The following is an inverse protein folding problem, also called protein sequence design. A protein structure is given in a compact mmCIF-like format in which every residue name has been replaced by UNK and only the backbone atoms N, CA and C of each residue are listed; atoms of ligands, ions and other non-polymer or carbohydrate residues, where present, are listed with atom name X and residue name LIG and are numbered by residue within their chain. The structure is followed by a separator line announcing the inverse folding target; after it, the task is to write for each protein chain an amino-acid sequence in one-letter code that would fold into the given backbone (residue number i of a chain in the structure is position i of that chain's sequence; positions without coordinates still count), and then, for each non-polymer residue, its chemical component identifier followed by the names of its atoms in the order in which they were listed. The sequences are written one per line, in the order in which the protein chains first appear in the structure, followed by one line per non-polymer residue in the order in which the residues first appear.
data_IF_223957759153
#
_entry.id   IF_223957759153
#
_cell.length_a   1.000
_cell.length_b   1.000
_cell.length_c   1.000
_cell.angle_alpha   90.00
_cell.angle_beta   90.00
_cell.angle_gamma   90.00
#
_symmetry.space_group_name_H-M   'P 1'
#
loop_
_entity.id
_entity.type
_entity.pdbx_description
1 polymer ?
#
# COMPACT_ATOMS: atom_id res chain seq x y z
N UNK A 1 22.07 -2.98 -0.54
CA UNK A 1 21.30 -3.69 -1.35
C UNK A 1 20.82 -2.53 -2.66
N UNK A 2 20.54 -2.92 -3.72
CA UNK A 2 19.82 -2.12 -5.05
C UNK A 2 18.02 -2.82 -4.84
N UNK A 3 17.83 -1.60 -4.66
CA UNK A 3 16.33 -1.95 -4.97
C UNK A 3 15.87 -1.46 -6.21
N UNK A 4 14.83 -2.18 -6.94
CA UNK A 4 14.24 -2.01 -8.74
C UNK A 4 13.16 -1.27 -8.64
N UNK A 5 12.73 -0.30 -8.70
CA UNK A 5 11.31 0.08 -8.77
C UNK A 5 11.00 -0.10 -10.57
N UNK A 6 9.49 -0.69 -10.63
CA UNK A 6 9.00 -0.82 -11.20
C UNK A 6 7.29 -0.16 -11.10
N UNK A 7 6.58 0.65 -12.53
CA UNK A 7 5.72 1.44 -12.49
C UNK A 7 4.65 0.96 -13.98
N UNK A 8 4.24 0.47 -14.46
CA UNK A 8 4.06 0.63 -15.53
C UNK A 8 2.33 1.17 -15.56
N UNK A 9 2.05 2.01 -17.04
CA UNK A 9 1.25 2.59 -17.14
C UNK A 9 -0.12 2.47 -16.64
N UNK A 10 -1.13 3.23 -16.56
CA UNK A 10 -2.29 3.64 -15.99
C UNK A 10 -3.20 2.75 -17.00
N UNK A 11 -4.35 2.18 -16.64
CA UNK A 11 -5.27 1.60 -17.62
C UNK A 11 -6.69 2.17 -17.32
N UNK A 12 -7.90 1.65 -17.67
CA UNK A 12 -9.38 1.61 -17.58
C UNK A 12 -9.53 2.47 -16.86
N UNK A 13 -9.40 3.85 -16.85
CA UNK A 13 -10.18 5.29 -16.41
C UNK A 13 -11.50 5.31 -16.40
N UNK A 14 -12.22 5.37 -15.69
CA UNK A 14 -13.45 5.31 -15.59
C UNK A 14 -13.99 6.35 -16.35
N UNK A 15 -13.11 7.63 -16.00
CA UNK A 15 -13.88 9.23 -16.75
C UNK A 15 -12.52 9.34 -17.70
N UNK A 16 -11.94 8.57 -18.26
CA UNK A 16 -10.87 8.57 -19.06
C UNK A 16 -10.13 10.14 -19.29
N UNK A 17 -10.09 10.60 -17.80
CA UNK A 17 -9.46 12.04 -17.75
C UNK A 17 -8.45 12.58 -18.41
N UNK A 18 -7.34 11.33 -18.95
CA UNK A 18 -6.41 11.58 -19.70
C UNK A 18 -6.44 11.51 -21.21
N UNK A 19 -7.72 10.92 -21.85
CA UNK A 19 -8.06 10.68 -23.15
C UNK A 19 -8.59 12.35 -23.57
N UNK A 20 -9.76 12.73 -22.77
CA UNK A 20 -10.43 13.95 -22.47
C UNK A 20 -9.69 15.52 -22.44
N UNK A 21 -8.98 15.43 -22.05
CA UNK A 21 -7.91 16.88 -21.56
C UNK A 21 -6.56 16.16 -21.49
N UNK A 22 -5.94 16.47 -22.84
CA UNK A 22 -4.51 16.03 -23.22
C UNK A 22 -3.22 17.01 -22.30
N UNK A 23 -4.13 18.21 -21.56
CA UNK A 23 -3.39 19.28 -21.03
C UNK A 23 -3.12 18.02 -19.34
N UNK A 24 -3.84 16.99 -19.01
CA UNK A 24 -3.43 16.22 -17.83
C UNK A 24 -2.67 15.30 -18.56
N UNK A 25 -1.84 14.64 -19.04
CA UNK A 25 -1.38 13.57 -19.87
C UNK A 25 -0.43 13.08 -19.04
N UNK A 26 0.10 14.30 -18.29
CA UNK A 26 0.93 14.44 -17.63
C UNK A 26 0.95 13.48 -16.29
N UNK A 27 -0.29 13.98 -15.29
CA UNK A 27 -0.68 13.13 -14.40
C UNK A 27 -0.72 11.29 -14.46
N UNK A 28 -1.17 10.94 -15.15
CA UNK A 28 -1.57 10.04 -16.19
C UNK A 28 -0.23 8.80 -16.60
N UNK A 29 1.08 9.58 -17.41
CA UNK A 29 1.92 9.01 -17.94
C UNK A 29 3.14 8.84 -16.54
N UNK A 30 2.77 8.44 -15.14
CA UNK A 30 3.85 8.22 -14.54
C UNK A 30 4.75 6.90 -14.73
N UNK A 31 5.62 7.56 -14.32
CA UNK A 31 7.42 6.32 -14.35
C UNK A 31 8.25 6.66 -12.94
N UNK A 32 9.18 5.38 -12.22
CA UNK A 32 10.06 5.78 -11.02
C UNK A 32 10.72 6.75 -11.04
N UNK A 33 10.50 7.84 -10.20
CA UNK A 33 11.42 8.89 -10.14
C UNK A 33 12.84 8.26 -10.08
N UNK A 34 13.30 6.93 -9.57
CA UNK A 34 14.29 6.14 -9.60
C UNK A 34 14.45 5.24 -9.79
N UNK A 35 14.14 4.73 -11.20
CA UNK A 35 14.39 3.18 -11.54
C UNK A 35 14.60 2.06 -10.42
N UNK A 36 16.32 2.04 -10.08
CA UNK A 36 17.21 1.83 -9.57
C UNK A 36 17.81 2.64 -8.53
N UNK A 37 17.96 2.16 -7.11
CA UNK A 37 18.59 2.80 -5.99
C UNK A 37 19.18 2.21 -5.04
N UNK A 38 20.44 2.25 -4.36
CA UNK A 38 20.94 1.74 -3.79
C UNK A 38 20.50 2.48 -1.92
N UNK A 39 20.17 1.25 -1.60
CA UNK A 39 19.99 1.35 0.61
C UNK A 39 21.04 1.05 1.00
N UNK A 40 21.30 1.73 1.94
CA UNK A 40 22.77 1.17 2.87
C UNK A 40 21.83 -0.11 4.29
N UNK A 41 22.21 -0.72 4.40
CA UNK A 41 21.71 -1.35 5.74
C UNK A 41 20.87 -0.53 6.69
N UNK A 42 21.57 0.26 7.17
CA UNK A 42 20.44 1.53 8.40
C UNK A 42 19.30 2.08 8.19
N UNK A 43 18.58 2.32 6.27
CA UNK A 43 17.53 2.30 6.12
C UNK A 43 16.48 0.84 6.31
N UNK A 44 16.76 0.05 6.44
CA UNK A 44 15.97 -1.01 6.58
C UNK A 44 15.52 -1.02 8.24
N UNK A 45 16.29 -0.45 8.90
CA UNK A 45 16.24 -0.44 10.31
C UNK A 45 14.69 -0.44 10.70
N UNK A 46 14.14 0.60 10.41
CA UNK A 46 12.45 1.04 10.67
C UNK A 46 11.56 -0.78 10.34
N UNK A 47 11.97 -1.63 9.59
CA UNK A 47 10.91 -2.96 9.76
C UNK A 47 11.95 -3.75 10.66
N UNK A 48 12.81 -3.62 11.34
CA UNK A 48 13.73 -4.32 12.68
C UNK A 48 12.15 -4.96 13.62
N UNK A 49 11.80 -6.00 14.04
CA UNK A 49 10.79 -6.68 14.85
C UNK A 49 11.34 -5.75 16.35
N UNK A 50 10.89 -5.19 17.35
CA UNK A 50 11.19 -4.92 18.57
C UNK A 50 11.57 -6.19 19.08
N UNK A 51 12.59 -6.16 20.22
CA UNK A 51 12.68 -7.36 20.71
C UNK A 51 12.14 -8.27 22.00
N UNK A 52 10.49 -7.85 21.69
CA UNK A 52 9.71 -8.17 22.45
C UNK A 52 8.70 -9.12 22.07
N UNK A 53 8.54 -8.81 20.47
CA UNK A 53 7.56 -9.49 19.60
C UNK A 53 7.71 -10.67 18.96
N UNK A 54 6.55 -11.56 19.39
CA UNK A 54 6.32 -12.99 19.04
C UNK A 54 5.35 -13.16 17.20
N UNK A 55 5.56 -14.65 16.72
CA UNK A 55 5.09 -14.94 15.31
C UNK A 55 3.63 -14.33 15.67
N UNK A 56 2.65 -13.40 14.96
CA UNK A 56 1.30 -13.30 15.01
C UNK A 56 1.46 -11.65 15.43
N UNK A 57 2.40 -11.21 16.17
CA UNK A 57 2.43 -9.49 16.53
C UNK A 57 2.16 -8.26 15.80
N UNK A 58 1.53 -7.60 16.27
CA UNK A 58 1.75 -6.24 14.66
C UNK A 58 2.40 -5.07 15.59
N UNK A 59 3.26 -3.87 15.13
CA UNK A 59 3.60 -2.97 15.41
C UNK A 59 3.50 -2.19 14.55
N UNK A 60 3.76 -0.38 14.82
CA UNK A 60 3.42 0.53 13.61
C UNK A 60 5.35 1.16 13.81
N UNK A 61 4.87 1.45 12.70
CA UNK A 61 6.44 1.60 12.47
C UNK A 61 6.46 3.25 11.75
N UNK A 62 7.77 3.28 12.42
CA UNK A 62 8.39 4.68 11.81
C UNK A 62 7.81 5.12 10.56
N UNK A 63 6.08 6.07 10.44
CA UNK A 63 6.15 6.50 8.86
C UNK A 63 6.80 7.53 8.45
N UNK A 64 7.84 8.29 8.83
CA UNK A 64 9.02 9.28 8.55
C UNK A 64 10.38 8.24 8.29
N UNK A 65 10.50 6.84 8.45
CA UNK A 65 11.44 6.10 8.08
C UNK A 65 11.18 5.72 6.89
N UNK A 66 9.94 4.76 6.63
CA UNK A 66 9.51 4.29 5.47
C UNK A 66 9.14 4.92 4.31
N UNK A 67 8.54 6.58 4.53
CA UNK A 67 8.16 6.53 3.30
C UNK A 67 9.08 7.15 2.21
N UNK A 68 10.60 7.36 2.53
CA UNK A 68 11.74 7.74 1.79
C UNK A 68 11.68 6.31 0.99
N UNK A 69 11.13 5.37 1.25
CA UNK A 69 11.19 4.25 0.01
C UNK A 69 10.29 4.62 -1.18
N UNK A 70 9.24 5.08 -0.81
CA UNK A 70 8.46 5.63 -1.98
C UNK A 70 8.67 6.62 -3.08
N UNK A 71 9.72 7.73 -2.37
CA UNK A 71 10.22 8.56 -3.48
C UNK A 71 11.01 8.37 -4.22
N UNK A 72 11.50 6.78 -4.38
CA UNK A 72 11.93 5.82 -5.56
C UNK A 72 10.64 6.06 -6.47
N UNK A 73 9.25 6.26 -6.24
CA UNK A 73 8.63 6.51 -7.35
C UNK A 73 7.87 7.38 -7.55
N UNK A 74 8.48 8.59 -6.79
CA UNK A 74 7.49 9.64 -7.17
C UNK A 74 7.88 10.76 -5.42
N UNK A 75 8.99 11.76 -5.75
CA UNK A 75 9.03 12.82 -4.71
C UNK A 75 8.31 13.08 -3.74
N UNK A 76 6.72 13.18 -4.27
CA UNK A 76 5.77 13.97 -3.83
C UNK A 76 4.74 12.81 -2.93
N UNK A 77 5.61 11.41 -2.47
CA UNK A 77 4.96 10.51 -1.64
C UNK A 77 4.90 11.02 -0.25
N UNK A 78 3.59 10.79 0.50
CA UNK A 78 3.39 11.45 1.72
C UNK A 78 2.43 10.21 2.80
N UNK A 79 2.85 9.96 3.89
CA UNK A 79 1.93 9.27 4.63
C UNK A 79 1.05 9.72 5.42
N UNK A 80 0.56 11.25 4.76
CA UNK A 80 -0.40 12.16 5.50
C UNK A 80 -1.66 12.41 4.55
N UNK A 81 -2.56 11.35 4.42
CA UNK A 81 -3.46 11.37 3.56
C UNK A 81 -4.66 11.98 3.56
N UNK A 82 -5.54 12.49 2.28
CA UNK A 82 -6.87 13.51 2.62
C UNK A 82 -7.67 12.59 2.97
N UNK A 83 -7.56 11.41 2.61
CA UNK A 83 -9.07 10.09 3.17
C UNK A 83 -8.46 9.19 3.62
N UNK A 84 -9.13 8.68 4.38
CA UNK A 84 -8.84 7.43 4.91
C UNK A 84 -7.81 7.26 6.20
N UNK A 85 -7.09 6.25 6.67
CA UNK A 85 -6.78 5.68 8.00
C UNK A 85 -5.25 6.08 7.07
N UNK A 86 -4.76 6.95 8.30
CA UNK A 86 -3.61 7.01 8.03
C UNK A 86 -2.02 5.89 8.87
N UNK A 87 -0.93 5.73 8.60
CA UNK A 87 0.00 4.91 9.40
C UNK A 87 0.62 3.36 8.60
N UNK A 88 1.49 3.13 9.08
CA UNK A 88 2.18 2.15 8.44
C UNK A 88 2.52 0.99 9.45
N UNK A 89 2.23 -0.58 9.32
CA UNK A 89 2.78 -1.35 10.74
C UNK A 89 3.16 -2.79 9.97
N UNK A 90 3.76 -3.42 10.75
CA UNK A 90 4.00 -4.71 10.73
C UNK A 90 3.98 -5.60 11.31
N UNK A 91 3.91 -6.75 10.91
CA UNK A 91 3.85 -8.26 11.17
C UNK A 91 4.25 -9.25 11.32
N UNK A 92 4.91 -9.77 12.39
CA UNK A 92 6.07 -11.01 12.51
C UNK A 92 5.18 -12.24 12.15
N UNK A 93 5.96 -11.86 10.76
CA UNK A 93 4.97 -13.26 9.83
C UNK A 93 5.47 -14.69 10.19
N UNK A 94 7.30 -14.77 10.08
CA UNK A 94 7.78 -15.93 10.55
C UNK A 94 9.15 -15.88 11.38
N UNK A 95 9.82 -16.60 12.07
CA UNK A 95 11.09 -17.03 12.80
C UNK A 95 11.58 -18.26 12.24
N UNK A 96 13.06 -17.76 12.15
CA UNK A 96 14.02 -18.98 12.51
C UNK A 96 15.19 -18.98 13.32
N UNK A 97 15.79 -19.61 13.65
CA UNK A 97 17.15 -19.35 14.35
C UNK A 97 18.00 -18.35 13.93
N UNK A 98 17.88 -18.00 12.96
CA UNK A 98 18.74 -17.13 11.57
C UNK A 98 18.27 -15.75 10.91
N UNK A 99 16.74 -16.44 10.39
CA UNK A 99 15.76 -15.53 9.96
C UNK A 99 14.37 -15.34 10.38
N UNK A 100 14.24 -13.58 9.86
CA UNK A 100 12.43 -13.20 10.70
C UNK A 100 11.74 -12.94 9.34
N UNK A 101 10.67 -13.17 9.11
CA UNK A 101 10.09 -12.95 7.98
C UNK A 101 8.80 -12.19 8.35
N UNK A 102 8.89 -10.68 7.91
CA UNK A 102 7.93 -9.38 8.26
C UNK A 102 7.03 -8.70 7.59
N UNK A 103 5.79 -9.24 7.14
CA UNK A 103 4.52 -8.28 6.58
C UNK A 103 4.88 -7.31 6.61
N UNK A 104 4.14 -6.08 5.90
CA UNK A 104 3.91 -4.85 6.38
C UNK A 104 2.98 -4.03 5.32
N UNK A 105 2.46 -3.50 6.04
CA UNK A 105 1.39 -2.42 4.91
C UNK A 105 1.54 -0.66 5.16
N UNK A 106 1.72 0.04 4.51
CA UNK A 106 2.25 1.54 4.54
C UNK A 106 0.95 2.24 3.71
N UNK A 107 0.09 3.22 4.42
CA UNK A 107 -0.54 4.12 4.23
C UNK A 107 -0.09 5.03 3.09
N UNK A 108 -0.01 5.23 2.11
CA UNK A 108 0.45 6.54 1.51
C UNK A 108 -0.39 7.19 0.19
N UNK A 109 -0.21 8.28 -0.16
CA UNK A 109 -0.21 9.39 -1.36
C UNK A 109 0.75 9.95 -1.82
N UNK A 110 0.39 10.29 -2.86
CA UNK A 110 1.65 10.97 -3.85
C UNK A 110 0.82 12.41 -4.46
N UNK A 111 1.50 13.57 -3.38
CA UNK A 111 1.50 14.80 -4.59
C UNK A 111 2.18 14.77 -6.03
N UNK A 112 1.25 14.62 -6.38
CA UNK A 112 1.98 14.80 -8.13
C UNK A 112 2.09 16.44 -8.64
N UNK A 113 3.03 16.86 -9.20
CA UNK A 113 2.66 18.31 -10.34
C UNK A 113 2.87 18.33 -11.95
N UNK A 114 2.34 18.94 -12.26
CA UNK A 114 2.05 19.14 -13.78
C UNK A 114 2.27 20.56 -14.76
N UNK A 115 2.99 20.80 -15.31
CA UNK A 115 2.50 22.77 -15.41
C UNK A 115 1.58 23.00 -15.49
N UNK A 116 -0.01 22.33 -16.36
CA UNK A 116 -1.35 22.51 -16.30
C UNK A 116 -1.86 22.77 -15.16
N UNK A 117 -1.78 21.71 -14.47
CA UNK A 117 -2.31 21.91 -13.10
C UNK A 117 -2.08 22.98 -11.97
N UNK A 118 -0.45 23.31 -12.05
CA UNK A 118 -0.30 24.51 -11.36
C UNK A 118 -0.65 25.74 -12.21
N UNK A 119 -0.95 25.77 -13.22
CA UNK A 119 -1.75 26.92 -13.50
C UNK A 119 -3.22 26.95 -13.24
N UNK A 120 -3.74 26.16 -13.30
CA UNK A 120 -5.23 25.82 -12.78
C UNK A 120 -5.23 26.20 -11.42
N UNK A 121 -4.22 25.17 -10.63
CA UNK A 121 -4.54 25.57 -9.07
C UNK A 121 -4.58 26.89 -9.11
N UNK A 122 -3.73 27.77 -9.43
CA UNK A 122 -3.52 29.25 -9.28
C UNK A 122 -4.36 30.26 -9.92
N UNK A 123 -5.13 29.73 -10.95
CA UNK A 123 -6.57 30.45 -10.82
C UNK A 123 -7.67 29.78 -9.97
N UNK A 124 -7.68 28.58 -9.36
CA UNK A 124 -8.36 28.12 -8.35
C UNK A 124 -8.29 27.79 -6.95
N UNK A 125 -7.35 28.15 -6.96
CA UNK A 125 -6.60 28.45 -5.25
C UNK A 125 -7.57 29.28 -4.44
N UNK A 126 -8.01 29.30 -2.88
CA UNK A 126 -8.62 30.46 -2.20
C UNK A 126 -7.96 30.35 -0.89
N UNK A 127 -7.81 30.98 0.01
CA UNK A 127 -7.05 31.27 1.38
C UNK A 127 -7.51 29.93 2.31
N UNK A 128 -8.68 29.11 1.91
CA UNK A 128 -8.59 28.47 2.55
C UNK A 128 -8.42 26.83 1.93
N UNK A 129 -8.21 27.05 0.39
CA UNK A 129 -8.08 25.52 -0.30
C UNK A 129 -6.89 26.02 -1.40
N UNK A 130 -5.74 25.10 -1.06
CA UNK A 130 -4.47 24.84 -2.59
C UNK A 130 -5.19 23.50 -2.82
N UNK A 131 -5.97 23.70 -4.18
CA UNK A 131 -5.48 22.56 -4.89
C UNK A 131 -4.68 21.53 -5.23
N UNK A 132 -4.38 20.25 -4.80
CA UNK A 132 -3.61 19.84 -5.25
C UNK A 132 -3.93 18.33 -6.25
N UNK A 133 -2.78 18.22 -6.96
CA UNK A 133 -3.23 17.05 -7.94
C UNK A 133 -2.66 15.98 -7.11
N UNK A 134 -3.55 14.93 -6.93
CA UNK A 134 -3.13 13.61 -6.04
C UNK A 134 -2.99 12.07 -6.78
N UNK A 135 -2.50 11.58 -6.61
CA UNK A 135 -2.51 9.97 -6.73
C UNK A 135 -2.08 9.22 -5.64
N UNK A 136 -3.49 8.66 -5.34
CA UNK A 136 -4.17 7.30 -4.20
C UNK A 136 -4.23 6.11 -4.43
N UNK A 137 -3.27 5.97 -3.98
CA UNK A 137 -3.25 4.03 -4.17
C UNK A 137 -3.40 3.73 -2.83
N UNK A 138 -2.98 4.68 -1.42
CA UNK A 138 -3.48 4.51 -0.14
C UNK A 138 -3.21 2.97 0.72
N UNK A 139 -3.11 2.30 -0.54
CA UNK A 139 -2.27 1.19 0.59
C UNK A 139 -1.20 0.08 -0.14
N UNK A 140 -0.16 0.08 0.10
CA UNK A 140 0.86 -0.91 -0.10
C UNK A 140 1.60 -1.96 1.03
N UNK A 141 1.22 -2.72 0.12
CA UNK A 141 1.74 -3.95 0.98
C UNK A 141 3.39 -4.62 0.96
N UNK A 142 3.68 -5.21 1.68
CA UNK A 142 5.29 -5.44 1.33
C UNK A 142 5.82 -6.51 2.46
N UNK A 143 7.08 -6.87 1.84
CA UNK A 143 7.92 -8.14 2.92
C UNK A 143 9.51 -7.72 2.86
N UNK A 144 9.95 -8.14 4.11
CA UNK A 144 11.15 -8.25 4.37
C UNK A 144 11.75 -9.41 5.02
N UNK A 145 12.76 -10.13 4.72
CA UNK A 145 13.25 -11.07 4.93
C UNK A 145 14.43 -10.58 5.79
N UNK A 146 15.09 -10.65 6.83
CA UNK A 146 16.10 -9.94 7.19
C UNK A 146 16.76 -11.44 8.30
N UNK A 147 18.76 -11.35 8.02
CA UNK A 147 18.77 -12.83 8.82
C UNK A 147 19.08 -11.41 9.88
N UNK A 148 19.19 -12.18 10.84
CA UNK A 148 19.86 -11.81 12.41
C UNK A 148 20.68 -11.59 12.83
N UNK A 149 21.49 -13.02 12.57
CA UNK A 149 23.34 -12.82 12.74
C UNK A 149 23.80 -11.80 12.13
N UNK A 150 23.24 -11.69 10.99
CA UNK A 150 24.17 -10.63 10.54
C UNK A 150 23.41 -8.75 9.97
N UNK A 151 22.34 -8.58 10.72
CA UNK A 151 21.36 -7.77 10.94
C UNK A 151 21.67 -7.17 8.79
N UNK A 152 21.08 -7.93 8.17
CA UNK A 152 21.21 -7.76 6.83
C UNK A 152 20.03 -8.19 6.19
N UNK A 153 19.36 -7.53 5.47
CA UNK A 153 18.41 -7.64 4.55
C UNK A 153 18.54 -8.17 3.16
N UNK A 154 17.83 -9.66 3.45
CA UNK A 154 18.12 -10.70 2.08
C UNK A 154 17.39 -10.05 0.82
N UNK A 155 16.23 -9.63 1.01
CA UNK A 155 14.76 -9.66 0.16
C UNK A 155 14.21 -8.81 0.94
N UNK A 156 13.35 -7.30 0.05
CA UNK A 156 12.55 -6.51 0.23
C UNK A 156 11.71 -6.35 -0.86
N UNK A 157 10.35 -6.50 -0.70
CA UNK A 157 8.82 -6.21 -1.45
C UNK A 157 8.32 -5.10 -0.87
N UNK A 158 7.69 -4.23 -1.62
CA UNK A 158 6.85 -3.62 -1.48
C UNK A 158 6.02 -3.12 -2.77
N UNK A 159 4.62 -3.39 -2.51
CA UNK A 159 3.61 -3.36 -4.25
C UNK A 159 2.60 -2.70 -3.76
N UNK A 160 1.91 -2.06 -4.50
CA UNK A 160 0.28 -2.13 -4.94
C UNK A 160 -0.37 -3.34 -4.93
N UNK A 161 -1.47 -3.71 -4.26
CA UNK A 161 -1.87 -4.81 -4.43
C UNK A 161 -3.22 -5.18 -5.15
N UNK A 162 -3.18 -6.34 -5.83
CA UNK A 162 -4.05 -6.66 -7.08
C UNK A 162 -5.19 -6.21 -6.82
N UNK A 163 -6.60 -5.05 -7.31
CA UNK A 163 -7.55 -5.21 -6.86
C UNK A 163 -8.48 -4.26 -8.27
N UNK A 164 -9.69 -4.34 -8.01
CA UNK A 164 -10.14 -4.14 -9.90
C UNK A 164 -10.01 -2.82 -9.99
N UNK A 165 -9.79 -1.23 -9.27
CA UNK A 165 -9.26 -0.42 -9.25
C UNK A 165 -8.62 0.00 -8.27
N UNK A 166 -7.16 0.03 -8.24
CA UNK A 166 -5.66 0.26 -7.38
C UNK A 166 -5.61 1.68 -6.99
N UNK A 167 -6.06 2.77 -7.62
CA UNK A 167 -5.82 4.10 -7.39
C UNK A 167 -6.87 5.23 -8.26
N UNK A 168 -6.79 6.34 -6.94
CA UNK A 168 -7.65 7.27 -7.65
C UNK A 168 -6.38 8.59 -8.14
N UNK A 169 -6.84 9.09 -9.12
CA UNK A 169 -6.35 10.71 -9.11
C UNK A 169 -7.35 11.96 -9.16
N UNK A 170 -7.07 12.26 -8.04
CA UNK A 170 -7.75 13.91 -7.87
C UNK A 170 -7.05 15.03 -8.34
N UNK A 171 -7.53 15.22 -9.43
CA UNK A 171 -6.73 16.88 -10.24
C UNK A 171 -7.82 17.89 -11.07
N UNK A 172 -7.83 18.62 -11.04
CA UNK A 172 -8.76 19.90 -11.56
C UNK A 172 -10.64 19.74 -10.89
N UNK A 173 -10.46 19.83 -9.87
CA UNK A 173 -11.54 19.11 -8.88
C UNK A 173 -12.46 18.25 -9.53
N UNK A 174 -11.83 16.70 -10.09
CA UNK A 174 -12.70 15.82 -10.33
C UNK A 174 -11.60 14.57 -9.98
N UNK A 175 -12.38 13.68 -9.97
CA UNK A 175 -11.06 12.30 -9.82
C UNK A 175 -11.61 11.43 -10.49
N UNK A 176 -10.60 10.69 -10.92
CA UNK A 176 -10.26 9.48 -12.12
C UNK A 176 -10.07 8.28 -11.29
N UNK A 177 -10.90 7.04 -11.35
CA UNK A 177 -10.73 5.68 -10.63
C UNK A 177 -9.64 4.79 -12.40
N UNK A 178 -8.90 4.93 -11.27
CA UNK A 178 -7.64 3.77 -12.51
C UNK A 178 -6.81 2.74 -12.13
N UNK A 179 -6.53 2.07 -13.16
CA UNK A 179 -5.67 0.59 -12.62
C UNK A 179 -4.64 0.50 -13.24
N UNK A 180 -3.42 0.32 -12.27
CA UNK A 180 -1.89 0.23 -12.40
C UNK A 180 -1.17 -1.13 -12.18
N UNK A 181 -0.98 -2.16 -13.22
CA UNK A 181 -0.99 -2.97 -13.51
C UNK A 181 -0.21 -3.72 -12.77
N UNK A 182 1.22 -2.87 -12.46
CA UNK A 182 2.30 -2.73 -11.19
C UNK A 182 3.09 -1.68 -11.14
N UNK A 183 2.68 -1.75 -9.56
CA UNK A 183 3.64 -0.61 -8.80
C UNK A 183 4.13 -1.35 -8.23
N UNK A 184 5.86 -1.33 -8.53
CA UNK A 184 6.82 -2.35 -6.71
C UNK A 184 8.03 -1.74 -6.87
N UNK A 185 8.44 -2.26 -5.86
CA UNK A 185 9.67 -1.86 -5.55
C UNK A 185 10.11 -3.31 -4.72
N UNK A 186 11.52 -3.73 -5.83
CA UNK A 186 11.74 -5.45 -5.09
C UNK A 186 13.73 -5.12 -5.00
N UNK A 187 13.97 -6.15 -4.04
CA UNK A 187 15.43 -6.43 -4.17
C UNK A 187 15.26 -7.92 -3.34
N UNK A 188 16.16 -8.53 -4.08
CA UNK A 188 16.53 -9.87 -3.31
C UNK A 188 18.00 -10.11 -3.57
N UNK A 189 18.31 -10.92 -2.61
CA UNK A 189 19.61 -11.55 -2.98
C UNK A 189 19.44 -12.90 -3.13
N UNK A 190 19.89 -13.49 -4.39
CA UNK A 190 19.24 -14.51 -4.73
C UNK A 190 20.07 -15.72 -4.49
N UNK A 191 20.97 -15.65 -3.37
CA UNK A 191 22.32 -16.33 -2.49
C UNK A 191 20.76 -16.73 -1.50
N UNK A 192 20.34 -15.63 -0.68
CA UNK A 192 19.74 -15.88 0.59
C UNK A 192 18.26 -16.76 0.63
N UNK A 193 17.58 -16.75 -0.68
CA UNK A 193 16.87 -17.94 -0.88
C UNK A 193 16.68 -19.17 -0.74
N UNK A 194 17.40 -19.85 -0.06
CA UNK A 194 17.50 -21.28 0.31
C UNK A 194 16.00 -21.40 0.93
N UNK A 195 15.72 -22.84 0.95
CA UNK A 195 14.38 -23.02 1.93
C UNK A 195 14.81 -22.96 3.19
N UNK A 196 14.12 -21.98 3.96
CA UNK A 196 14.70 -21.66 5.19
C UNK A 196 12.95 -22.68 5.85
N UNK A 197 13.51 -23.48 6.68
CA UNK A 197 12.91 -23.88 7.95
C UNK A 197 12.78 -23.14 9.14
N UNK A 198 11.63 -22.85 8.97
CA UNK A 198 10.58 -21.51 9.77
C UNK A 198 10.62 -22.71 11.04
N UNK A 199 11.12 -22.01 12.19
CA UNK A 199 10.35 -22.58 13.50
C UNK A 199 9.13 -22.58 14.39
N UNK A 200 8.50 -21.24 13.74
CA UNK A 200 7.26 -20.73 13.87
C UNK A 200 7.09 -19.95 13.15
N UNK A 201 5.65 -20.00 12.16
CA UNK A 201 5.06 -19.34 11.27
C UNK A 201 3.55 -18.77 11.36
N UNK A 202 3.14 -17.45 10.88
CA UNK A 202 1.33 -17.49 10.11
C UNK A 202 1.16 -17.65 8.99
N UNK A 203 0.42 -17.73 8.54
CA UNK A 203 0.17 -17.77 6.76
C UNK A 203 0.12 -16.18 6.56
N UNK A 204 0.50 -15.58 5.19
CA UNK A 204 0.31 -14.52 4.35
C UNK A 204 -1.25 -14.06 4.86
N UNK A 205 -1.97 -14.83 4.60
CA UNK A 205 -3.45 -14.45 4.49
C UNK A 205 -3.86 -13.84 6.06
N UNK A 206 -3.00 -14.49 7.24
CA UNK A 206 -3.27 -14.46 8.32
C UNK A 206 -2.57 -12.99 8.77
N UNK A 207 -1.39 -12.63 8.36
CA UNK A 207 -0.66 -11.45 8.75
C UNK A 207 -1.09 -10.34 8.05
N UNK A 208 -1.77 -10.50 6.63
CA UNK A 208 -2.39 -9.73 5.65
C UNK A 208 -3.56 -9.42 6.79
N UNK A 209 -4.41 -9.93 7.34
CA UNK A 209 -5.76 -9.83 8.21
C UNK A 209 -5.25 -9.06 9.21
N UNK A 210 -3.48 -9.76 10.11
CA UNK A 210 -4.03 -8.76 10.96
C UNK A 210 -3.32 -7.24 11.12
N UNK A 211 -2.53 -7.27 10.06
CA UNK A 211 -2.47 -5.70 9.35
C UNK A 211 -3.78 -5.18 9.39
N UNK A 212 -4.47 -5.52 8.28
CA UNK A 212 -5.78 -4.92 7.79
C UNK A 212 -6.58 -4.82 8.99
N UNK A 213 -6.59 -5.06 10.36
CA UNK A 213 -7.65 -4.79 11.47
C UNK A 213 -6.87 -3.92 12.06
N UNK A 214 -5.94 -3.39 12.20
CA UNK A 214 -4.82 -1.94 12.34
C UNK A 214 -5.68 -0.61 11.95
N UNK A 215 -6.35 -1.03 10.62
CA UNK A 215 -6.82 0.41 9.63
C UNK A 215 -8.30 0.04 9.86
N UNK A 216 -8.97 -0.97 9.84
CA UNK A 216 -10.33 -1.24 9.45
C UNK A 216 -11.04 -2.20 10.57
N UNK A 217 -11.78 -1.89 11.58
CA UNK A 217 -12.64 -2.84 12.35
C UNK A 217 -13.42 -3.81 11.37
N UNK A 218 -14.10 -3.69 10.60
CA UNK A 218 -14.74 -4.29 9.72
C UNK A 218 -14.05 -5.12 9.15
N UNK A 219 -12.68 -5.23 9.12
CA UNK A 219 -11.51 -6.87 8.94
C UNK A 219 -12.46 -8.40 10.10
N UNK A 220 -12.67 -7.65 10.75
CA UNK A 220 -13.28 -8.87 12.19
C UNK A 220 -14.42 -9.53 11.54
N UNK A 221 -15.54 -8.40 10.53
CA UNK A 221 -16.30 -9.43 10.02
C UNK A 221 -16.04 -10.54 9.37
N UNK A 222 -16.97 -11.81 9.74
CA UNK A 222 -16.51 -12.52 8.72
C UNK A 222 -17.03 -12.90 7.77
N UNK A 223 -16.47 -12.61 6.49
CA UNK A 223 -17.36 -12.17 5.25
C UNK A 223 -17.53 -13.74 4.67
N UNK A 224 -19.03 -13.36 4.26
CA UNK A 224 -19.35 -15.11 3.45
C UNK A 224 -19.93 -14.37 2.34
N UNK A 225 -20.10 -15.61 1.34
CA UNK A 225 -20.87 -15.68 0.07
C UNK A 225 -22.71 -15.15 0.46
N UNK A 226 -23.21 -14.56 0.14
CA UNK A 226 -24.61 -14.44 0.34
C UNK A 226 -25.57 -15.80 0.46
N UNK A 227 -25.22 -16.47 -0.10
CA UNK A 227 -25.89 -18.01 -0.30
C UNK A 227 -25.56 -18.53 0.88
N UNK A 228 -24.59 -18.60 1.60
CA UNK A 228 -23.59 -18.74 2.87
C UNK A 228 -24.64 -18.24 3.99
N UNK A 229 -24.28 -16.67 3.97
CA UNK A 229 -25.08 -15.91 5.18
C UNK A 229 -26.35 -16.35 5.10
N UNK A 230 -27.12 -16.32 4.01
CA UNK A 230 -28.26 -17.09 3.97
C UNK A 230 -28.90 -18.37 4.58
N UNK A 231 -28.16 -19.00 4.23
CA UNK A 231 -28.50 -20.95 5.22
C UNK A 231 -28.14 -21.02 6.73
N UNK A 232 -26.88 -19.99 6.67
CA UNK A 232 -26.40 -19.69 8.10
C UNK A 232 -27.95 -19.01 9.40
N UNK A 233 -28.58 -17.77 8.74
CA UNK A 233 -29.82 -17.17 9.10
C UNK A 233 -30.79 -17.57 9.53
N UNK A 234 -30.87 -19.16 8.31
CA UNK A 234 -32.34 -20.02 8.44
C UNK A 234 -31.97 -20.67 9.84
N UNK A 235 -30.46 -21.88 9.46
CA UNK A 235 -30.34 -22.22 10.49
C UNK A 235 -29.99 -22.20 11.58
N UNK A 236 -29.73 -20.96 12.09
CA UNK A 236 -30.00 -20.40 13.30
C UNK A 236 -31.09 -19.36 13.96
N UNK A 237 -31.96 -19.25 13.19
CA UNK A 237 -33.04 -18.52 13.01
C UNK A 237 -33.13 -17.35 13.37
N UNK A 238 -32.01 -16.85 13.00
CA UNK A 238 -31.78 -15.07 13.33
C UNK A 238 -32.11 -14.20 12.21
N UNK A 239 -32.57 -13.14 12.20
CA UNK A 239 -32.95 -12.17 10.88
C UNK A 239 -31.12 -11.64 10.74
N UNK A 240 -31.66 -11.66 9.07
CA UNK A 240 -30.42 -11.35 8.03
C UNK A 240 -30.64 -9.45 7.98
N UNK A 241 -29.27 -8.59 8.45
CA UNK A 241 -30.04 -7.24 7.97
C UNK A 241 -28.67 -7.17 6.90
N UNK A 242 -29.29 -6.55 6.02
CA UNK A 242 -28.60 -6.36 4.47
C UNK A 242 -27.96 -5.26 4.25
N UNK A 243 -26.72 -4.78 3.98
CA UNK A 243 -26.46 -3.15 3.67
C UNK A 243 -25.79 -3.22 2.61
N UNK A 244 -26.49 -2.51 1.63
CA UNK A 244 -25.84 -2.58 -0.38
C UNK A 244 -24.85 -1.12 0.29
N UNK A 245 -23.60 -0.93 -0.41
CA UNK A 245 -22.59 -0.13 0.07
C UNK A 245 -22.21 -0.10 -1.55
N UNK A 246 -22.49 1.10 -1.99
CA UNK A 246 -21.20 1.76 -3.76
C UNK A 246 -19.67 1.43 -3.42
N UNK A 247 -18.93 0.63 -4.11
CA UNK A 247 -17.48 0.56 -3.45
C UNK A 247 -17.14 -0.37 -2.30
N UNK A 248 -15.78 -0.67 -2.24
CA UNK A 248 -15.16 -1.30 -1.77
C UNK A 248 -14.89 -1.09 0.04
N UNK A 249 -15.49 -1.54 1.10
CA UNK A 249 -15.20 -0.73 2.78
C UNK A 249 -13.68 0.13 2.79
N UNK A 250 -12.73 -0.67 1.99
CA UNK A 250 -11.47 -0.18 2.61
C UNK A 250 -10.97 0.71 0.89
N UNK A 251 -12.31 1.33 0.06
CA UNK A 251 -11.80 2.48 -0.70
C UNK A 251 -11.86 3.38 0.07
N UNK A 252 -10.35 3.88 -0.03
CA UNK A 252 -9.81 5.63 0.41
C UNK A 252 -9.87 6.51 -0.37
N UNK A 253 -10.49 6.29 -1.61
CA UNK A 253 -10.37 7.53 -2.33
C UNK A 253 -11.29 9.09 -2.31
N UNK A 254 -12.49 8.55 -1.00
CA UNK A 254 -13.56 9.80 -1.30
C UNK A 254 -13.91 10.14 0.41
#
# INVERSE_FOLDING_TARGET
MQVHAHWDAMKDGTFKLYEDSPQNVELFDLSPAHPVKAYEASAFRAFFPPSDVTVGDVWELALDEVIPFLYQFHTGATGTLVHGQEGAFACLRAVSSDYVDIAFRIHAEFTLESPAHREWAKANASDNWEPKARFIPSQFAGHVLINLKTEQVCAFSLHLPPRNSNVDINAFGCADMVFVPRMELIASDREARGEIAWDSAISEEAARKALALKFYRFAEIAWKPIEEAVALAKATNRPLHAVLVWGPLDDESC
#
